data_IF_072844459771
#
_entry.id   IF_072844459771
#
_cell.length_a   1.000
_cell.length_b   1.000
_cell.length_c   1.000
_cell.angle_alpha   90.00
_cell.angle_beta   90.00
_cell.angle_gamma   90.00
#
_symmetry.space_group_name_H-M   'P 1'
#
loop_
_entity.id
_entity.type
_entity.pdbx_description
1 polymer ?
#
# COMPACT_ATOMS: atom_id res chain seq x y z
N UNK A 1 -11.96 -5.23 0.27
CA UNK A 1 -12.66 -4.16 2.04
C UNK A 1 -12.36 -2.91 1.48
N UNK A 2 -13.02 -2.23 1.60
CA UNK A 2 -12.86 -0.71 1.22
C UNK A 2 -12.81 0.49 2.60
N UNK A 3 -12.04 0.57 2.63
CA UNK A 3 -12.28 1.49 4.43
C UNK A 3 -11.68 3.22 3.92
N UNK A 4 -12.62 3.82 4.32
CA UNK A 4 -11.82 5.41 4.09
C UNK A 4 -12.40 6.26 5.47
N UNK A 5 -11.09 6.22 6.22
CA UNK A 5 -11.26 6.86 7.37
C UNK A 5 -10.99 8.51 6.97
N UNK A 6 -11.86 9.02 6.97
CA UNK A 6 -11.56 10.75 7.21
C UNK A 6 -12.31 11.47 8.42
N UNK A 7 -11.68 12.31 9.05
CA UNK A 7 -12.70 12.79 10.19
C UNK A 7 -13.84 13.31 9.70
N UNK A 8 -14.70 13.67 11.15
CA UNK A 8 -16.11 14.21 10.79
C UNK A 8 -15.90 15.27 9.84
N UNK A 9 -14.62 16.38 9.73
CA UNK A 9 -15.24 17.16 8.89
C UNK A 9 -14.72 16.84 7.40
N UNK A 10 -15.06 15.88 6.57
CA UNK A 10 -14.71 15.68 5.53
C UNK A 10 -13.74 16.07 4.52
N UNK A 11 -12.36 15.83 5.46
CA UNK A 11 -11.71 16.36 5.03
C UNK A 11 -11.05 15.04 3.91
N UNK A 12 -10.53 15.13 2.81
CA UNK A 12 -10.27 13.99 1.61
C UNK A 12 -9.23 13.19 2.16
N UNK A 13 -8.51 12.31 1.58
CA UNK A 13 -7.72 11.45 2.53
C UNK A 13 -6.36 11.97 1.47
N UNK A 14 -5.07 11.97 2.28
CA UNK A 14 -3.87 12.51 1.27
C UNK A 14 -3.02 10.98 1.72
N UNK A 15 -3.76 10.14 2.18
CA UNK A 15 -2.76 8.60 2.29
C UNK A 15 -3.27 7.51 1.78
N UNK A 16 -2.95 6.96 1.34
CA UNK A 16 -3.68 5.81 0.38
C UNK A 16 -2.99 4.64 1.00
N UNK A 17 -3.76 3.76 1.64
CA UNK A 17 -3.48 2.36 2.00
C UNK A 17 -3.88 1.23 1.20
N UNK A 18 -2.98 0.59 0.57
CA UNK A 18 -3.45 -0.20 -0.58
C UNK A 18 -2.85 -1.65 0.09
N UNK A 19 -3.74 -2.72 -0.33
CA UNK A 19 -3.43 -4.10 0.26
C UNK A 19 -3.72 -4.84 -1.05
N UNK A 20 -3.54 -6.09 -1.30
CA UNK A 20 -3.44 -7.11 -2.31
C UNK A 20 -4.71 -7.76 -1.79
N UNK A 21 -5.05 -8.15 -0.56
CA UNK A 21 -6.36 -8.98 -0.28
C UNK A 21 -6.91 -8.54 1.33
N UNK A 22 -8.09 -8.77 1.79
CA UNK A 22 -8.52 -8.03 2.93
C UNK A 22 -7.91 -8.93 3.88
N UNK A 23 -7.46 -10.55 3.73
CA UNK A 23 -6.63 -10.87 4.73
C UNK A 23 -5.46 -9.78 5.22
N UNK A 24 -4.99 -9.16 4.04
CA UNK A 24 -3.72 -8.45 4.69
C UNK A 24 -4.10 -7.23 5.60
N UNK A 25 -5.43 -7.30 5.94
CA UNK A 25 -5.48 -6.05 6.53
C UNK A 25 -5.37 -5.93 8.32
N UNK A 26 -5.35 -7.19 8.54
CA UNK A 26 -4.48 -7.28 10.06
C UNK A 26 -3.19 -6.90 10.32
N UNK A 27 -2.26 -6.83 9.14
CA UNK A 27 -1.20 -5.97 9.37
C UNK A 27 -1.41 -4.78 8.96
N UNK A 28 -2.02 -4.32 7.59
CA UNK A 28 -1.83 -3.18 7.09
C UNK A 28 -2.70 -2.14 8.22
N UNK A 29 -3.77 -2.26 9.10
CA UNK A 29 -4.33 -1.79 10.40
C UNK A 29 -3.20 -0.97 10.80
N UNK A 30 -1.87 -1.60 11.02
CA UNK A 30 -1.15 -0.85 12.01
C UNK A 30 -0.31 0.77 11.43
N UNK A 31 -0.48 0.61 9.76
CA UNK A 31 -0.51 1.64 9.32
C UNK A 31 -1.51 2.85 9.41
N UNK A 32 -2.64 1.75 9.64
CA UNK A 32 -3.60 3.29 9.72
C UNK A 32 -3.88 3.58 11.01
N UNK A 33 -4.15 2.91 12.05
CA UNK A 33 -3.80 3.33 13.79
C UNK A 33 -2.80 4.41 13.83
N UNK A 34 -1.87 4.78 13.28
CA UNK A 34 -0.49 5.43 13.62
C UNK A 34 -1.13 7.08 12.16
N UNK A 35 -1.18 6.98 11.03
CA UNK A 35 -1.80 7.77 10.41
C UNK A 35 -3.30 8.44 11.22
N UNK A 36 -4.34 7.18 11.78
CA UNK A 36 -5.35 8.45 12.50
C UNK A 36 -5.07 9.01 14.33
N UNK A 37 -3.26 8.57 14.69
CA UNK A 37 -3.18 9.47 16.09
C UNK A 37 -2.30 10.03 15.71
N UNK A 38 -2.26 10.62 14.19
CA UNK A 38 -1.55 11.63 13.97
C UNK A 38 -2.57 12.88 13.29
N UNK A 39 -3.61 12.24 13.29
CA UNK A 39 -4.59 13.54 12.56
C UNK A 39 -4.21 13.22 11.33
N UNK A 40 -3.79 12.05 10.33
CA UNK A 40 -3.61 12.16 9.37
C UNK A 40 -4.93 11.26 7.91
N UNK A 41 -5.63 12.63 7.55
CA UNK A 41 -6.49 11.73 6.95
C UNK A 41 -6.21 10.29 5.85
N UNK A 42 -6.70 9.23 5.80
CA UNK A 42 -6.33 7.82 4.60
C UNK A 42 -7.50 7.72 4.41
N UNK A 43 -7.47 6.84 3.07
CA UNK A 43 -8.05 5.33 2.77
C UNK A 43 -7.60 4.18 2.75
N UNK A 44 -8.34 3.10 2.66
CA UNK A 44 -7.72 2.32 3.24
C UNK A 44 -8.59 1.14 1.81
N UNK A 45 -7.81 0.86 0.84
CA UNK A 45 -8.35 -0.50 -0.27
C UNK A 45 -7.81 -1.40 -0.62
N UNK A 46 -8.72 -2.32 -1.03
CA UNK A 46 -8.13 -3.53 -1.56
C UNK A 46 -8.13 -3.65 -2.89
N UNK A 47 -6.66 -4.01 -3.50
CA UNK A 47 -6.36 -3.89 -5.00
C UNK A 47 -5.04 -4.47 -5.37
N UNK A 48 -5.64 -5.80 -5.99
CA UNK A 48 -4.67 -6.87 -6.17
C UNK A 48 -4.33 -6.43 -7.19
N UNK A 49 -3.56 -5.95 -7.29
CA UNK A 49 -2.17 -6.12 -8.86
C UNK A 49 -2.44 -7.64 -9.43
N UNK A 50 -2.92 -8.67 -9.38
CA UNK A 50 -3.20 -9.72 -10.30
C UNK A 50 -4.67 -10.07 -10.40
N UNK A 51 -5.65 -9.34 -9.38
CA UNK A 51 -6.58 -9.37 -9.80
C UNK A 51 -7.93 -8.43 -10.25
N UNK A 52 -6.92 -7.36 -9.65
CA UNK A 52 -7.65 -6.10 -10.08
C UNK A 52 -6.96 -5.12 -10.46
N UNK A 53 -6.25 -5.61 -11.94
CA UNK A 53 -5.12 -4.83 -12.51
C UNK A 53 -5.28 -3.26 -12.83
N UNK A 54 -6.42 -3.35 -13.37
CA UNK A 54 -6.96 -1.82 -13.90
C UNK A 54 -7.29 -1.12 -12.83
N UNK A 55 -8.12 -1.34 -12.03
CA UNK A 55 -8.52 -1.29 -11.10
C UNK A 55 -7.14 -0.14 -10.01
N UNK A 56 -5.56 -1.08 -9.44
CA UNK A 56 -4.89 -1.18 -9.33
C UNK A 56 -3.89 0.74 -10.14
N UNK A 57 -4.03 0.49 -11.74
CA UNK A 57 -3.09 1.08 -12.44
C UNK A 57 -4.05 2.70 -12.61
N UNK A 58 -5.65 2.48 -12.59
CA UNK A 58 -6.83 3.59 -12.45
C UNK A 58 -6.26 4.41 -10.65
N UNK A 59 -6.00 3.78 -10.06
CA UNK A 59 -5.66 4.11 -8.97
C UNK A 59 -4.09 4.81 -8.59
N UNK A 60 -3.08 4.01 -9.18
CA UNK A 60 -1.96 4.72 -9.12
C UNK A 60 -2.04 5.99 -10.29
N UNK A 61 -2.52 5.93 -11.24
CA UNK A 61 -2.19 7.04 -12.56
C UNK A 61 -2.86 8.41 -11.72
N UNK A 62 -4.24 7.98 -11.02
CA UNK A 62 -5.10 9.09 -10.25
C UNK A 62 -4.61 9.69 -9.29
N UNK A 63 -3.71 8.90 -8.51
CA UNK A 63 -3.50 9.23 -6.90
C UNK A 63 -3.14 11.08 -6.33
N UNK A 64 -1.86 11.22 -7.41
CA UNK A 64 -1.56 12.95 -7.47
C UNK A 64 -2.57 13.75 -7.35
N UNK A 65 -3.67 13.46 -9.13
CA UNK A 65 -4.42 14.36 -9.24
C UNK A 65 -5.58 14.54 -7.75
N UNK A 66 -5.58 13.54 -7.32
CA UNK A 66 -6.77 12.90 -6.38
C UNK A 66 -6.16 13.59 -5.08
N UNK A 67 -5.08 13.98 -4.60
CA UNK A 67 -4.46 14.90 -3.52
C UNK A 67 -3.97 13.84 -2.88
N UNK A 68 -3.44 12.55 -3.41
CA UNK A 68 -2.78 11.41 -2.23
C UNK A 68 -1.49 11.85 -2.64
N UNK A 69 -0.28 11.96 -1.43
CA UNK A 69 0.78 12.28 -0.72
C UNK A 69 1.73 11.54 -0.57
N UNK A 70 0.97 10.25 -0.24
CA UNK A 70 2.08 8.72 -0.07
C UNK A 70 0.75 8.05 -0.32
N UNK A 71 1.54 6.60 -0.72
CA UNK A 71 0.52 5.37 -1.55
C UNK A 71 2.03 3.91 -0.28
N UNK A 72 1.04 3.16 1.01
CA UNK A 72 1.29 2.63 1.75
C UNK A 72 1.22 1.05 1.02
N UNK A 73 1.45 0.54 0.96
CA UNK A 73 1.30 -0.68 -0.38
C UNK A 73 1.93 -1.80 0.53
N UNK A 74 0.81 -2.61 1.08
CA UNK A 74 0.99 -4.08 1.53
C UNK A 74 0.75 -5.62 0.42
N UNK A 75 1.51 -6.34 0.31
CA UNK A 75 1.39 -7.41 -0.19
C UNK A 75 2.85 -8.66 0.30
N UNK A 76 1.33 -9.71 0.19
CA UNK A 76 2.07 -11.18 0.52
C UNK A 76 2.52 -12.02 -0.87
N UNK A 77 3.35 -12.84 -0.87
CA UNK A 77 3.91 -13.86 -1.48
C UNK A 77 4.83 -13.06 -2.91
N UNK A 78 4.53 -13.51 -4.29
CA UNK A 78 4.54 -12.57 -5.29
C UNK A 78 4.23 -10.83 -4.94
N UNK A 79 4.38 -10.18 -4.19
CA UNK A 79 4.25 -8.88 -3.86
C UNK A 79 4.34 -8.58 -4.64
N UNK A 80 3.92 -8.08 -5.81
CA UNK A 80 3.73 -7.36 -6.81
C UNK A 80 3.54 -5.66 -6.90
N UNK A 81 2.53 -5.36 -5.98
CA UNK A 81 1.33 -4.20 -5.87
C UNK A 81 2.35 -2.99 -5.75
N UNK A 82 3.44 -3.23 -4.70
CA UNK A 82 3.95 -1.87 -4.46
C UNK A 82 4.65 -1.41 -5.31
N UNK A 83 5.62 -2.61 -5.74
CA UNK A 83 6.19 -1.67 -7.55
C UNK A 83 5.50 -1.73 -8.74
N UNK A 84 4.67 -2.33 -9.07
CA UNK A 84 2.68 -1.84 -9.91
C UNK A 84 2.74 -0.75 -9.79
N UNK A 85 2.07 -0.67 -8.75
CA UNK A 85 1.81 1.29 -8.13
C UNK A 85 3.21 2.20 -8.58
N UNK A 86 4.20 2.18 -8.18
CA UNK A 86 5.14 2.92 -8.32
C UNK A 86 5.43 2.98 -9.75
N UNK A 87 5.14 2.52 -10.86
CA UNK A 87 5.45 1.87 -11.95
C UNK A 87 4.64 3.26 -12.79
N UNK A 88 3.07 3.18 -12.04
CA UNK A 88 2.22 4.46 -12.61
C UNK A 88 1.96 5.80 -12.02
N UNK A 89 2.50 5.87 -10.94
CA UNK A 89 2.63 7.38 -9.91
C UNK A 89 3.56 7.90 -10.01
N UNK A 90 3.44 9.24 -9.51
CA UNK A 90 4.62 10.15 -9.18
C UNK A 90 4.45 9.93 -7.87
N UNK A 91 3.86 9.86 -6.88
CA UNK A 91 3.36 9.89 -5.40
C UNK A 91 4.10 9.16 -5.04
N UNK A 92 5.02 9.01 -4.03
CA UNK A 92 6.12 7.91 -3.17
C UNK A 92 5.29 6.91 -2.62
N UNK A 93 5.75 5.55 -3.15
CA UNK A 93 5.49 4.10 -2.85
C UNK A 93 6.28 3.74 -1.66
N UNK A 94 5.36 3.15 -0.52
CA UNK A 94 6.03 2.59 0.69
C UNK A 94 5.53 1.45 0.85
N UNK A 95 6.27 0.50 0.80
CA UNK A 95 6.22 -1.30 0.52
C UNK A 95 6.36 -1.66 1.52
N UNK A 96 5.14 -2.50 2.09
CA UNK A 96 5.32 -3.54 3.46
C UNK A 96 5.05 -5.04 3.31
N UNK A 97 6.31 -5.60 3.22
CA UNK A 97 5.96 -7.53 3.06
C UNK A 97 5.55 -7.68 3.86
N UNK A 98 4.07 -8.52 3.60
CA UNK A 98 3.22 -9.36 4.52
C UNK A 98 3.56 -10.70 4.43
N UNK A 99 3.66 -10.72 5.73
CA UNK A 99 4.19 -12.38 5.94
C UNK A 99 3.42 -13.36 5.31
N UNK A 100 3.80 -14.66 4.68
CA UNK A 100 2.90 -15.10 3.48
C UNK A 100 3.34 -17.21 4.31
N UNK A 101 2.34 -17.31 3.95
CA UNK A 101 1.97 -19.33 4.14
C UNK A 101 3.44 -19.85 4.42
N UNK A 102 3.78 -20.00 3.53
CA UNK A 102 5.26 -20.92 2.94
C UNK A 102 6.45 -20.42 3.03
N UNK A 103 6.62 -19.26 3.42
CA UNK A 103 7.73 -18.57 2.83
C UNK A 103 8.30 -16.74 4.49
N UNK A 104 7.00 -17.15 4.97
CA UNK A 104 7.29 -16.32 6.16
C UNK A 104 7.23 -14.79 5.80
N UNK A 105 7.14 -14.16 4.48
CA UNK A 105 7.14 -13.26 4.22
C UNK A 105 8.57 -12.62 3.54
N UNK A 106 9.45 -13.91 3.15
CA UNK A 106 10.84 -13.84 2.60
C UNK A 106 10.60 -13.42 0.98
N UNK A 107 9.35 -14.43 0.57
CA UNK A 107 8.83 -14.08 -0.90
C UNK A 107 8.38 -12.78 -1.06
N UNK A 108 7.77 -12.00 0.24
CA UNK A 108 7.31 -10.94 -0.16
C UNK A 108 8.24 -9.83 -0.36
N UNK A 109 9.31 -9.89 0.64
CA UNK A 109 10.19 -8.70 0.54
C UNK A 109 10.93 -8.96 -0.49
N UNK A 110 11.62 -10.08 -0.95
CA UNK A 110 12.32 -10.24 -2.50
C UNK A 110 11.18 -9.65 -3.52
N UNK A 111 9.79 -9.96 -3.08
CA UNK A 111 9.50 -9.16 -4.39
C UNK A 111 9.35 -7.74 -4.58
N UNK A 112 9.55 -7.27 -3.35
CA UNK A 112 9.68 -5.98 -3.31
C UNK A 112 10.96 -5.16 -3.49
N UNK A 113 11.72 -5.56 -2.50
CA UNK A 113 12.78 -4.24 -2.61
C UNK A 113 13.83 -4.15 -3.30
N UNK A 114 13.47 -5.22 -4.88
CA UNK A 114 14.88 -5.04 -5.29
C UNK A 114 14.53 -4.31 -6.86
N UNK A 115 14.36 -3.02 -6.46
CA UNK A 115 13.32 -2.14 -7.66
C UNK A 115 14.41 -1.97 -8.89
N UNK A 116 13.77 -1.79 -10.22
CA UNK A 116 14.97 -1.38 -11.01
C UNK A 116 15.13 -0.18 -10.83
N UNK A 117 16.19 0.53 -11.49
CA UNK A 117 16.90 2.16 -11.63
C UNK A 117 15.32 2.74 -12.26
N UNK A 118 15.43 4.10 -11.57
CA UNK A 118 14.35 4.69 -11.84
C UNK A 118 13.15 4.71 -11.34
N UNK A 119 12.63 3.52 -10.83
CA UNK A 119 11.44 3.12 -10.17
C UNK A 119 11.34 2.72 -8.30
N UNK A 120 11.75 4.06 -7.86
CA UNK A 120 11.71 3.21 -6.62
C UNK A 120 10.57 2.41 -5.82
N UNK A 121 10.76 2.12 -4.65
CA UNK A 121 10.03 1.77 -3.44
C UNK A 121 10.38 1.91 -2.29
N UNK A 122 10.22 2.61 -1.33
CA UNK A 122 10.97 2.46 -0.23
C UNK A 122 10.38 0.95 0.68
N UNK A 123 11.00 0.24 0.91
CA UNK A 123 10.47 -1.10 1.64
C UNK A 123 10.91 -1.23 3.22
N UNK A 124 9.74 -1.43 3.50
CA UNK A 124 9.95 -1.64 5.05
C UNK A 124 9.93 -2.96 5.83
N UNK A 125 9.94 -3.43 6.91
CA UNK A 125 10.68 -4.42 7.91
C UNK A 125 9.19 -5.40 7.35
N UNK A 126 9.38 -7.18 7.36
CA UNK A 126 7.99 -7.90 7.34
C UNK A 126 6.94 -7.17 8.56
N UNK A 127 5.88 -7.74 7.89
CA UNK A 127 4.71 -7.49 8.82
C UNK A 127 4.11 -6.25 9.44
N UNK A 128 4.10 -6.01 10.82
CA UNK A 128 3.43 -4.81 11.96
C UNK A 128 4.68 -3.74 11.93
N UNK A 129 6.04 -4.52 12.17
CA UNK A 129 7.24 -3.08 11.69
C UNK A 129 6.82 -2.66 10.76
N UNK A 130 6.71 -3.13 9.74
CA UNK A 130 7.22 -2.68 8.57
C UNK A 130 5.78 -1.28 8.28
N UNK A 131 4.55 -1.96 8.74
CA UNK A 131 3.47 -0.63 8.27
C UNK A 131 3.10 0.07 9.63
#
# INVERSE_FOLDING_TARGET
MNTTKTDTNSISPIVGILMGSSSDWHIMKNAADILEKFGIAFEAKVVSAHRMPDDMFNYAENAYNNGIKAIIAGAGGAAHLPGMLAAKTIVPVFGVPVPSKYLSGQDSLYSIVQMPKGIPVATFAIGEAGA
#
